data_IF_416771364379
#
_entry.id   IF_416771364379
#
_cell.length_a   1.000
_cell.length_b   1.000
_cell.length_c   1.000
_cell.angle_alpha   90.00
_cell.angle_beta   90.00
_cell.angle_gamma   90.00
#
_symmetry.space_group_name_H-M   'P 1'
#
loop_
_entity.id
_entity.type
_entity.pdbx_description
1 polymer ?
#
# COMPACT_ATOMS: atom_id res chain seq x y z
N UNK A 1 -25.26 -5.36 10.78
CA UNK A 1 -25.10 -3.78 10.64
C UNK A 1 -24.87 -3.51 9.25
N UNK A 2 -26.00 -2.59 8.39
CA UNK A 2 -25.51 -2.53 7.14
C UNK A 2 -24.18 -1.23 7.11
N UNK A 3 -23.21 -1.59 6.46
CA UNK A 3 -22.06 -1.18 6.60
C UNK A 3 -21.85 0.19 5.66
N UNK A 4 -23.24 -0.17 4.44
CA UNK A 4 -23.35 0.68 3.58
C UNK A 4 -24.51 1.26 2.91
N UNK A 5 -24.89 2.23 2.77
CA UNK A 5 -26.17 2.78 1.99
C UNK A 5 -26.23 2.38 0.67
N UNK A 6 -27.16 2.61 -0.51
CA UNK A 6 -27.23 2.18 -2.13
C UNK A 6 -26.63 3.49 -2.43
N UNK A 7 -26.62 4.58 -1.59
CA UNK A 7 -25.98 6.25 -2.23
C UNK A 7 -24.52 5.75 -2.45
N UNK A 8 -23.84 5.25 -0.79
CA UNK A 8 -22.70 4.85 -1.07
C UNK A 8 -22.30 4.17 -1.82
N UNK A 9 -23.24 3.18 -2.28
CA UNK A 9 -22.49 1.61 -3.17
C UNK A 9 -22.33 2.14 -4.45
N UNK A 10 -23.43 3.59 -4.87
CA UNK A 10 -23.44 4.41 -6.42
C UNK A 10 -22.50 4.92 -6.25
N UNK A 11 -21.97 5.84 -4.98
CA UNK A 11 -21.07 6.79 -5.28
C UNK A 11 -19.24 6.19 -5.59
N UNK A 12 -19.42 4.98 -5.03
CA UNK A 12 -18.09 4.32 -5.15
C UNK A 12 -17.76 3.73 -6.95
N UNK A 13 -18.83 3.28 -7.16
CA UNK A 13 -19.16 2.96 -8.77
C UNK A 13 -19.09 3.66 -9.53
N UNK A 14 -19.62 4.75 -9.41
CA UNK A 14 -19.40 6.15 -10.18
C UNK A 14 -17.97 6.83 -9.93
N UNK A 15 -17.47 6.85 -8.61
CA UNK A 15 -15.93 7.87 -8.59
C UNK A 15 -14.93 6.78 -8.74
N UNK A 16 -14.87 5.31 -8.38
CA UNK A 16 -14.14 4.28 -8.50
C UNK A 16 -13.11 4.60 -7.11
N UNK A 17 -13.97 5.59 -6.13
CA UNK A 17 -13.08 5.20 -4.45
C UNK A 17 -14.27 5.45 -3.78
N UNK A 18 -14.58 4.88 -2.76
CA UNK A 18 -15.50 5.89 -1.32
C UNK A 18 -14.43 6.44 -0.08
N UNK A 19 -14.92 7.30 0.66
CA UNK A 19 -14.50 7.73 1.62
C UNK A 19 -15.71 7.20 3.19
N UNK A 20 -15.12 6.12 3.59
CA UNK A 20 -16.24 5.89 4.98
C UNK A 20 -15.52 6.61 6.20
N UNK A 21 -16.37 7.12 6.80
CA UNK A 21 -16.24 7.86 8.10
C UNK A 21 -16.10 6.67 9.15
N UNK A 22 -15.04 6.85 10.10
CA UNK A 22 -15.41 6.19 11.44
C UNK A 22 -15.70 4.26 11.04
N UNK A 23 -15.16 4.14 10.65
CA UNK A 23 -15.54 2.67 9.92
C UNK A 23 -14.46 1.63 11.01
N UNK A 24 -13.38 2.08 11.60
CA UNK A 24 -12.58 1.70 12.46
C UNK A 24 -13.03 2.54 13.71
N UNK A 25 -12.94 1.99 15.15
CA UNK A 25 -12.82 3.07 16.36
C UNK A 25 -11.45 3.14 16.02
N UNK A 26 -11.11 4.35 16.79
CA UNK A 26 -9.65 4.82 17.31
C UNK A 26 -9.29 3.56 18.28
N UNK A 27 -9.49 2.73 19.05
CA UNK A 27 -8.95 1.81 19.35
C UNK A 27 -8.76 0.44 18.65
N UNK A 28 -9.26 0.36 17.98
CA UNK A 28 -8.99 -0.88 16.53
C UNK A 28 -7.84 -0.19 15.64
N UNK A 29 -7.81 1.41 15.48
CA UNK A 29 -6.39 1.86 14.84
C UNK A 29 -5.50 1.71 16.11
N UNK A 30 -5.57 2.24 17.43
CA UNK A 30 -4.63 1.87 18.26
C UNK A 30 -4.01 0.82 18.47
N UNK A 31 -4.70 -0.21 18.25
CA UNK A 31 -4.41 -2.25 18.03
C UNK A 31 -3.25 -2.23 17.41
N UNK A 32 -3.84 -1.75 16.25
CA UNK A 32 -2.82 -1.94 14.72
C UNK A 32 -1.51 -0.96 14.83
N UNK A 33 -1.29 0.10 15.46
CA UNK A 33 -0.28 0.32 15.92
C UNK A 33 0.16 0.40 16.21
N UNK A 34 0.28 -0.17 17.92
CA UNK A 34 0.55 -0.99 19.11
C UNK A 34 1.59 -2.33 18.60
N UNK A 35 0.62 -2.73 17.78
CA UNK A 35 1.06 -4.06 17.30
C UNK A 35 2.54 -4.06 16.21
N UNK A 36 1.79 -3.05 15.30
CA UNK A 36 3.27 -2.70 14.51
C UNK A 36 4.32 -2.26 15.30
N UNK A 37 4.24 -1.51 16.41
CA UNK A 37 5.77 -1.12 17.20
C UNK A 37 6.30 -2.12 17.84
N UNK A 38 5.38 -2.97 17.94
CA UNK A 38 5.86 -4.56 18.35
C UNK A 38 7.01 -5.25 17.58
N UNK A 39 6.08 -5.48 16.49
CA UNK A 39 6.92 -5.78 15.33
C UNK A 39 7.90 -5.24 14.83
N UNK A 40 7.99 -3.94 14.90
CA UNK A 40 9.35 -3.13 14.97
C UNK A 40 10.61 -3.46 15.51
N UNK A 41 10.26 -3.22 16.78
CA UNK A 41 10.66 -3.65 18.15
C UNK A 41 11.81 -5.14 17.93
N UNK A 42 10.78 -6.05 16.92
CA UNK A 42 11.12 -7.45 17.34
C UNK A 42 12.17 -7.15 15.99
N UNK A 43 12.23 -6.15 14.89
CA UNK A 43 12.67 -6.52 13.68
C UNK A 43 13.79 -6.85 13.54
N UNK A 44 14.08 -8.11 12.54
CA UNK A 44 15.45 -8.86 12.24
C UNK A 44 15.38 -8.24 10.41
N UNK A 45 16.21 -7.92 10.05
CA UNK A 45 16.31 -7.17 8.77
C UNK A 45 17.96 -7.96 8.29
N UNK A 46 17.81 -8.96 7.14
CA UNK A 46 19.20 -9.58 6.49
C UNK A 46 19.85 -8.33 6.19
N UNK A 47 21.71 -8.40 6.37
CA UNK A 47 22.46 -7.18 6.11
C UNK A 47 21.75 -7.00 4.28
N UNK A 48 22.20 -7.97 3.85
CA UNK A 48 22.26 -7.64 2.39
C UNK A 48 20.55 -6.90 1.82
N UNK A 49 19.76 -6.88 2.71
CA UNK A 49 18.68 -6.16 2.57
C UNK A 49 18.69 -4.64 3.39
N UNK A 50 20.25 -3.75 3.84
CA UNK A 50 20.40 -3.02 3.69
C UNK A 50 20.85 -1.86 3.09
N UNK A 51 20.58 -1.48 1.91
CA UNK A 51 21.93 -1.63 1.14
C UNK A 51 21.27 -0.25 0.05
N UNK A 52 22.40 0.88 -0.20
CA UNK A 52 22.06 2.10 -0.93
C UNK A 52 21.92 2.08 -2.34
N UNK A 53 21.59 2.90 -3.26
CA UNK A 53 21.98 2.75 -4.36
C UNK A 53 23.21 3.24 -5.17
N UNK A 54 23.94 2.92 -5.80
CA UNK A 54 25.47 3.30 -6.60
C UNK A 54 25.42 2.95 -7.67
N UNK A 55 26.86 3.18 -8.51
CA UNK A 55 26.98 2.99 -9.97
C UNK A 55 28.13 1.76 -10.62
N UNK A 56 28.63 1.24 -9.31
CA UNK A 56 29.45 0.41 -9.62
C UNK A 56 28.97 -1.08 -9.84
N UNK A 57 29.97 -1.93 -10.43
CA UNK A 57 29.71 -3.11 -11.21
C UNK A 57 29.73 -4.16 -10.18
N UNK A 58 29.86 -4.23 -8.61
CA UNK A 58 29.28 -4.88 -7.84
C UNK A 58 28.35 -4.71 -7.12
N UNK A 59 27.63 -3.90 -7.55
CA UNK A 59 26.47 -3.78 -7.31
C UNK A 59 24.98 -3.91 -8.02
N UNK A 60 25.50 -3.93 -9.09
CA UNK A 60 24.17 -5.44 -10.04
C UNK A 60 24.31 -6.41 -9.15
N UNK A 61 25.24 -7.20 -8.81
CA UNK A 61 24.60 -8.33 -7.79
C UNK A 61 24.06 -8.13 -6.35
N UNK A 62 24.48 -6.90 -5.93
CA UNK A 62 23.63 -6.30 -4.78
C UNK A 62 22.13 -5.93 -4.80
N UNK A 63 21.64 -5.38 -6.30
CA UNK A 63 20.36 -5.38 -6.78
C UNK A 63 19.45 -6.71 -6.78
N UNK A 64 20.17 -8.01 -6.94
CA UNK A 64 19.69 -9.07 -6.82
C UNK A 64 18.97 -9.30 -5.59
N UNK A 65 19.91 -9.19 -4.12
CA UNK A 65 19.30 -9.52 -3.07
C UNK A 65 17.72 -8.78 -2.85
N UNK A 66 17.86 -7.41 -3.02
CA UNK A 66 16.79 -6.61 -2.54
C UNK A 66 15.53 -7.07 -3.42
N UNK A 67 16.10 -7.11 -4.79
CA UNK A 67 14.52 -7.88 -5.66
C UNK A 67 13.91 -9.18 -4.94
N UNK A 68 15.07 -10.15 -4.76
CA UNK A 68 14.64 -11.40 -4.45
C UNK A 68 13.85 -11.21 -3.07
N UNK A 69 14.20 -10.16 -2.04
CA UNK A 69 13.54 -9.93 -0.59
C UNK A 69 12.37 -9.67 -1.08
N UNK A 70 12.38 -8.93 -2.32
CA UNK A 70 10.66 -8.56 -2.50
C UNK A 70 9.91 -9.16 -3.27
N UNK A 71 10.50 -10.00 -4.30
CA UNK A 71 9.45 -11.04 -5.24
C UNK A 71 8.75 -12.16 -4.30
N UNK A 72 9.83 -12.94 -3.24
CA UNK A 72 9.39 -13.53 -2.65
C UNK A 72 9.02 -13.01 -0.96
N UNK A 73 8.13 -11.89 -0.96
CA UNK A 73 7.71 -11.63 0.47
C UNK A 73 6.30 -11.50 0.18
N UNK A 74 5.81 -12.14 -0.85
CA UNK A 74 3.98 -12.35 -0.90
C UNK A 74 3.60 -12.63 0.11
N UNK A 75 3.70 -13.95 1.15
CA UNK A 75 4.04 -14.80 2.02
C UNK A 75 4.02 -14.56 2.90
N UNK A 76 5.04 -13.08 3.61
CA UNK A 76 5.85 -13.08 4.92
C UNK A 76 5.28 -11.44 5.03
N UNK A 77 6.04 -11.46 6.05
CA UNK A 77 6.07 -10.06 7.21
C UNK A 77 7.41 -9.43 7.01
N UNK A 78 8.21 -8.63 6.24
CA UNK A 78 9.22 -7.78 5.63
C UNK A 78 9.07 -6.24 5.53
N UNK A 79 10.24 -6.09 5.47
CA UNK A 79 10.83 -4.90 6.23
C UNK A 79 11.28 -4.04 4.99
N UNK A 80 10.73 -2.82 4.43
CA UNK A 80 11.34 -2.09 3.61
C UNK A 80 11.03 -0.58 3.67
N UNK A 81 12.70 -0.26 3.02
CA UNK A 81 13.10 1.18 3.79
C UNK A 81 12.77 2.50 3.17
N UNK A 82 12.65 3.82 3.38
CA UNK A 82 13.08 4.70 2.67
C UNK A 82 13.91 4.53 2.14
N UNK A 83 14.25 5.66 0.62
CA UNK A 83 15.66 5.95 -0.01
C UNK A 83 16.41 6.49 0.36
N UNK A 84 17.57 6.59 1.06
CA UNK A 84 18.48 7.21 1.23
C UNK A 84 18.86 7.34 2.79
N UNK A 85 18.77 6.35 3.67
CA UNK A 85 18.42 6.02 4.90
C UNK A 85 19.51 5.35 5.63
N UNK A 86 20.57 4.60 4.24
CA UNK A 86 21.65 3.90 4.19
C UNK A 86 22.52 4.85 3.94
N UNK A 87 23.91 4.99 4.86
CA UNK A 87 24.96 5.11 4.38
C UNK A 87 25.72 4.29 3.69
N UNK A 88 27.10 4.64 3.09
CA UNK A 88 27.89 3.74 1.34
C UNK A 88 28.46 2.49 2.67
N UNK A 89 28.54 2.29 3.60
CA UNK A 89 28.69 1.08 4.41
C UNK A 89 27.35 -0.37 4.74
N UNK A 90 25.93 0.58 4.37
CA UNK A 90 24.79 -0.23 4.82
C UNK A 90 24.34 -0.06 6.18
N UNK A 91 24.89 1.04 7.11
CA UNK A 91 24.42 1.34 8.20
C UNK A 91 23.39 2.42 7.75
N UNK A 92 22.27 2.98 8.82
CA UNK A 92 21.03 3.77 8.96
C UNK A 92 21.93 4.74 9.36
N UNK A 93 21.79 5.56 8.70
CA UNK A 93 21.52 7.54 8.61
C UNK A 93 20.62 7.64 9.65
N UNK A 94 19.64 7.52 10.09
CA UNK A 94 18.49 7.79 11.00
C UNK A 94 18.35 6.25 11.78
N UNK A 95 17.26 6.89 13.10
CA UNK A 95 16.88 5.45 13.63
C UNK A 95 16.05 4.49 12.85
N UNK A 96 16.08 3.17 13.07
CA UNK A 96 16.19 1.86 12.34
C UNK A 96 14.22 2.10 12.02
N UNK A 97 13.71 2.30 13.27
CA UNK A 97 11.88 2.37 13.05
C UNK A 97 11.67 4.21 12.63
N UNK A 98 12.14 4.62 12.37
CA UNK A 98 12.48 5.76 11.11
C UNK A 98 12.69 5.91 10.12
N UNK A 99 13.62 4.95 9.41
CA UNK A 99 13.91 4.16 8.18
C UNK A 99 12.79 3.51 7.48
N UNK A 100 11.78 3.17 8.28
CA UNK A 100 10.68 2.27 7.61
C UNK A 100 9.97 3.27 6.58
N UNK A 101 9.88 2.85 5.38
CA UNK A 101 8.70 3.11 4.41
C UNK A 101 7.42 2.07 4.69
N UNK A 102 7.35 0.72 4.87
CA UNK A 102 6.55 0.12 4.74
C UNK A 102 7.08 -1.79 5.23
N UNK A 103 5.57 -2.20 6.11
CA UNK A 103 6.09 -3.46 6.18
C UNK A 103 4.67 -4.17 5.40
N UNK A 104 5.28 -5.91 4.76
CA UNK A 104 4.25 -6.35 3.80
C UNK A 104 4.81 -7.63 3.90
N UNK A 105 4.33 -8.36 3.04
CA UNK A 105 3.08 -8.58 1.91
C UNK A 105 1.88 -9.32 2.81
N UNK A 106 1.60 -9.94 4.09
CA UNK A 106 1.27 -11.25 4.52
C UNK A 106 0.23 -10.57 6.28
N UNK A 107 0.52 -9.45 6.41
CA UNK A 107 0.78 -9.02 7.88
C UNK A 107 -1.16 -9.63 8.04
N UNK A 108 -2.07 -9.38 6.96
CA UNK A 108 -3.49 -10.27 6.97
C UNK A 108 -3.30 -12.09 7.45
N UNK A 109 -2.76 -12.34 7.44
CA UNK A 109 -2.32 -13.79 7.11
C UNK A 109 -1.72 -14.13 8.96
N UNK A 110 -0.72 -13.19 8.71
CA UNK A 110 0.58 -14.32 9.87
C UNK A 110 0.58 -13.21 10.99
N UNK A 111 0.05 -12.23 11.05
CA UNK A 111 -0.27 -11.14 12.83
C UNK A 111 -1.69 -11.76 13.14
N UNK A 112 -2.07 -11.94 14.55
CA UNK A 112 -3.59 -12.14 14.79
C UNK A 112 -4.08 -10.83 14.93
N UNK A 113 -3.73 -9.68 15.13
CA UNK A 113 -3.83 -8.43 15.36
C UNK A 113 -4.51 -7.68 13.85
N UNK A 114 -3.91 -8.37 12.57
CA UNK A 114 -4.01 -7.87 11.49
C UNK A 114 -4.92 -8.43 10.58
N UNK A 115 -4.89 -10.26 10.96
CA UNK A 115 -5.85 -10.61 10.71
C UNK A 115 -7.05 -10.25 10.96
N UNK A 116 -7.54 -10.69 12.24
CA UNK A 116 -8.71 -10.07 13.23
C UNK A 116 -9.14 -8.96 12.37
N UNK A 117 -8.60 -8.06 12.42
CA UNK A 117 -8.71 -6.69 11.93
C UNK A 117 -9.34 -7.20 9.96
N UNK A 118 -8.39 -7.45 9.49
CA UNK A 118 -9.21 -7.95 7.93
C UNK A 118 -10.01 -8.90 7.70
N UNK A 119 -10.62 -9.64 8.85
CA UNK A 119 -11.47 -10.66 8.11
C UNK A 119 -12.85 -10.34 9.14
N UNK A 120 -12.75 -9.19 10.20
CA UNK A 120 -13.36 -8.71 10.95
C UNK A 120 -14.96 -8.73 9.86
N UNK A 121 -16.14 -8.97 10.95
CA UNK A 121 -17.54 -9.02 10.23
C UNK A 121 -18.21 -7.68 9.32
N UNK A 122 -17.39 -6.66 9.64
CA UNK A 122 -17.30 -5.41 9.02
C UNK A 122 -17.00 -5.24 7.49
N UNK A 123 -15.71 -6.14 7.70
CA UNK A 123 -14.65 -6.41 5.85
C UNK A 123 -15.60 -7.09 5.59
N UNK A 124 -15.84 -8.35 6.13
CA UNK A 124 -16.70 -9.36 4.93
C UNK A 124 -18.26 -8.64 4.35
N UNK A 125 -18.85 -7.91 5.31
CA UNK A 125 -20.21 -7.52 4.73
C UNK A 125 -19.90 -5.97 3.85
N UNK A 126 -18.76 -5.23 4.32
CA UNK A 126 -18.12 -4.31 3.11
C UNK A 126 -17.99 -5.31 1.55
N UNK A 127 -17.36 -6.24 1.69
CA UNK A 127 -17.61 -6.91 0.25
C UNK A 127 -18.52 -7.77 -0.09
N UNK A 128 -19.66 -7.96 0.70
CA UNK A 128 -20.90 -8.78 0.60
C UNK A 128 -21.72 -7.78 -0.49
N UNK A 129 -21.26 -6.01 0.18
CA UNK A 129 -22.52 -5.02 -0.02
C UNK A 129 -21.81 -4.43 -1.50
N UNK A 130 -20.31 -4.97 -1.84
CA UNK A 130 -20.10 -4.46 -3.07
C UNK A 130 -20.19 -5.79 -4.36
N UNK A 131 -20.60 -6.52 -3.75
CA UNK A 131 -21.15 -7.50 -4.95
C UNK A 131 -19.61 -8.95 -5.08
N UNK A 132 -18.96 -8.87 -4.10
CA UNK A 132 -17.53 -9.50 -4.03
C UNK A 132 -18.27 -10.99 -3.75
N UNK A 133 -18.37 -12.05 -5.11
CA UNK A 133 -18.72 -13.21 -5.08
C UNK A 133 -17.66 -14.20 -4.08
N UNK A 134 -16.50 -14.28 -4.39
CA UNK A 134 -15.90 -15.12 -3.51
C UNK A 134 -14.49 -14.07 -3.20
N UNK A 135 -14.17 -13.25 -2.17
CA UNK A 135 -13.23 -12.06 -2.11
C UNK A 135 -11.89 -13.43 -1.42
N UNK A 136 -10.78 -12.94 -1.78
CA UNK A 136 -9.74 -13.62 -1.26
C UNK A 136 -8.67 -12.63 -0.90
N UNK A 137 -7.81 -12.51 0.09
CA UNK A 137 -7.06 -11.09 0.14
C UNK A 137 -5.39 -11.46 -0.63
N UNK A 138 -5.44 -10.60 -1.58
CA UNK A 138 -4.18 -11.08 -2.43
C UNK A 138 -2.65 -10.74 -1.35
N UNK A 139 -2.89 -9.53 -0.77
CA UNK A 139 -1.56 -8.89 -0.29
C UNK A 139 -2.33 -7.98 1.05
N UNK A 140 -1.21 -7.42 1.73
CA UNK A 140 -1.62 -6.47 2.63
C UNK A 140 -0.52 -5.85 3.46
N UNK A 141 -0.45 -4.26 3.18
CA UNK A 141 0.51 -3.81 3.74
C UNK A 141 0.42 -2.25 4.91
N UNK A 142 1.57 -2.39 5.59
CA UNK A 142 1.39 -1.62 7.07
C UNK A 142 2.48 -0.66 5.92
N UNK A 143 1.82 1.08 5.86
CA UNK A 143 2.64 2.11 5.01
C UNK A 143 3.08 2.74 5.76
N UNK A 144 4.62 3.26 6.24
CA UNK A 144 4.60 4.06 7.45
C UNK A 144 5.26 5.41 6.39
N UNK A 145 4.78 6.55 6.75
CA UNK A 145 5.29 7.85 5.70
C UNK A 145 5.90 9.17 7.07
N UNK A 146 6.86 8.75 7.65
CA UNK A 146 7.71 9.13 8.81
C UNK A 146 7.96 10.85 8.04
N UNK A 147 7.92 11.35 9.13
CA UNK A 147 8.24 12.82 9.50
C UNK A 147 9.44 13.44 9.18
N UNK A 148 9.02 14.17 7.70
CA UNK A 148 10.71 14.37 6.88
C UNK A 148 11.16 13.64 6.02
N UNK A 149 11.23 12.22 6.19
CA UNK A 149 11.72 11.30 5.00
C UNK A 149 10.77 10.47 4.64
N UNK A 150 9.41 10.53 4.79
CA UNK A 150 8.40 10.01 4.15
C UNK A 150 8.33 10.16 2.46
N UNK A 151 8.72 8.42 1.97
CA UNK A 151 8.24 9.24 0.24
C UNK A 151 7.14 9.19 -0.63
N UNK A 152 6.87 10.35 -1.14
CA UNK A 152 6.11 10.71 -2.24
C UNK A 152 5.79 9.15 -2.84
N UNK A 153 4.18 8.97 -3.30
CA UNK A 153 3.67 7.97 -3.83
C UNK A 153 3.52 8.23 -4.94
N UNK A 154 3.97 7.92 -6.15
CA UNK A 154 3.38 8.77 -7.15
C UNK A 154 1.87 8.74 -8.27
N UNK A 155 1.46 9.04 -9.04
CA UNK A 155 0.05 8.57 -9.47
C UNK A 155 0.47 7.27 -10.46
N UNK A 156 -0.72 5.95 -9.40
CA UNK A 156 -0.43 4.94 -10.14
C UNK A 156 -2.08 4.34 -10.32
N UNK A 157 -2.06 3.10 -11.11
CA UNK A 157 -3.36 2.46 -10.34
C UNK A 157 -2.89 1.08 -9.86
N UNK A 158 -3.96 0.52 -8.92
CA UNK A 158 -3.52 -0.89 -8.45
C UNK A 158 -3.20 -2.17 -9.47
N UNK A 159 -4.15 -1.62 -10.13
CA UNK A 159 -4.26 -2.90 -11.38
C UNK A 159 -3.06 -3.19 -12.12
N UNK A 160 -2.16 -1.83 -12.09
CA UNK A 160 -0.50 -2.16 -12.72
C UNK A 160 -0.11 -3.23 -11.79
N UNK A 161 -0.20 -3.45 -10.60
CA UNK A 161 0.94 -4.48 -9.59
C UNK A 161 0.02 -5.94 -9.82
N UNK A 162 -1.22 -5.60 -9.42
CA UNK A 162 -2.06 -6.69 -8.86
C UNK A 162 -3.01 -7.05 -10.08
N UNK A 163 -3.05 -7.43 -11.38
CA UNK A 163 -3.37 -7.28 -12.66
C UNK A 163 -4.12 -8.73 -12.55
N UNK A 164 -5.50 -8.70 -13.57
CA UNK A 164 -6.78 -9.86 -13.32
C UNK A 164 -7.01 -9.79 -14.96
N UNK A 165 -7.33 -10.71 -15.28
CA UNK A 165 -8.35 -11.00 -16.64
C UNK A 165 -10.31 -11.65 -16.48
N UNK A 166 -10.63 -10.73 -16.35
CA UNK A 166 -11.12 -9.76 -16.41
C UNK A 166 -10.38 -8.50 -15.48
N UNK A 167 -10.00 -6.87 -15.70
CA UNK A 167 -10.09 -6.22 -14.55
C UNK A 167 -11.33 -6.02 -14.51
N UNK A 168 -11.09 -4.77 -12.84
CA UNK A 168 -11.89 -4.57 -11.88
C UNK A 168 -12.43 -6.17 -11.12
N UNK A 169 -11.75 -6.92 -10.85
CA UNK A 169 -11.94 -8.01 -9.83
C UNK A 169 -11.16 -7.51 -8.60
N UNK A 170 -10.20 -6.78 -8.34
CA UNK A 170 -9.38 -6.73 -7.17
C UNK A 170 -10.43 -5.25 -6.26
N UNK A 171 -9.63 -5.28 -5.17
CA UNK A 171 -10.21 -3.90 -4.86
C UNK A 171 -9.22 -3.85 -3.54
N UNK A 172 -8.97 -2.20 -3.09
CA UNK A 172 -7.98 -1.67 -2.05
C UNK A 172 -9.07 -1.29 -1.00
N UNK A 173 -8.57 -1.83 0.35
CA UNK A 173 -9.13 -1.30 1.06
C UNK A 173 -7.74 -0.37 2.00
N UNK A 174 -7.91 0.48 2.66
CA UNK A 174 -7.04 1.76 3.06
C UNK A 174 -7.64 2.23 4.47
N UNK A 175 -6.83 1.63 5.38
CA UNK A 175 -7.05 2.50 6.95
C UNK A 175 -6.65 3.52 7.53
N UNK A 176 -6.84 4.93 7.32
CA UNK A 176 -6.35 5.82 8.56
C UNK A 176 -5.78 5.94 9.99
N UNK A 177 -4.59 5.11 10.23
CA UNK A 177 -4.28 4.93 11.62
C UNK A 177 -3.88 6.18 11.60
N UNK A 178 -4.27 7.55 11.44
CA UNK A 178 -3.84 8.50 11.88
C UNK A 178 -4.41 9.54 10.93
N UNK A 179 -4.87 10.62 11.13
CA UNK A 179 -5.17 11.56 10.42
C UNK A 179 -4.34 11.94 9.26
N UNK A 180 -5.25 11.86 8.07
CA UNK A 180 -4.77 12.07 6.54
C UNK A 180 -5.13 13.50 6.50
N UNK A 181 -4.15 14.64 6.06
CA UNK A 181 -4.43 15.54 6.29
C UNK A 181 -3.67 16.10 4.57
N UNK A 182 -3.66 17.23 3.96
CA UNK A 182 -3.46 17.70 3.09
C UNK A 182 -1.70 18.27 3.31
N UNK A 183 -0.88 18.70 4.28
CA UNK A 183 0.25 18.84 5.24
C UNK A 183 0.71 17.18 5.37
N UNK A 184 0.02 16.33 5.45
CA UNK A 184 0.74 15.07 6.01
C UNK A 184 0.54 14.18 5.07
N UNK A 185 0.06 14.29 3.78
CA UNK A 185 0.32 13.24 3.03
C UNK A 185 -1.71 12.69 2.61
N UNK A 186 -2.09 13.22 2.88
CA UNK A 186 -3.45 12.48 2.37
C UNK A 186 -3.41 11.76 1.06
N UNK A 187 -4.43 10.85 0.76
CA UNK A 187 -4.54 10.41 -0.56
C UNK A 187 -5.08 11.10 -1.51
N UNK A 188 -5.06 10.99 -2.99
CA UNK A 188 -5.45 12.06 -3.83
C UNK A 188 -5.84 11.12 -5.21
N UNK A 189 -7.31 11.87 -5.53
CA UNK A 189 -7.78 10.82 -6.87
C UNK A 189 -8.39 11.33 -8.00
N UNK A 190 -8.45 10.72 -9.37
CA UNK A 190 -9.41 10.96 -10.01
C UNK A 190 -10.45 10.35 -9.97
N UNK A 191 -11.57 10.70 -10.00
CA UNK A 191 -12.77 10.44 -10.08
C UNK A 191 -13.25 9.70 -11.50
N UNK A 192 -13.77 8.92 -11.58
CA UNK A 192 -14.15 7.93 -12.51
C UNK A 192 -13.01 7.47 -13.63
N UNK A 193 -11.74 7.49 -13.33
CA UNK A 193 -10.68 7.29 -13.97
C UNK A 193 -10.71 5.54 -13.97
N UNK A 194 -10.81 4.71 -13.11
CA UNK A 194 -10.92 3.87 -13.13
C UNK A 194 -11.74 2.56 -14.50
N UNK A 195 -12.50 3.47 -15.33
CA UNK A 195 -13.27 3.08 -16.58
C UNK A 195 -12.50 2.90 -17.73
N UNK A 196 -11.23 3.62 -17.63
CA UNK A 196 -10.62 3.12 -18.85
C UNK A 196 -9.36 2.30 -18.85
N UNK A 197 -9.54 1.16 -17.68
CA UNK A 197 -8.45 0.04 -17.99
C UNK A 197 -6.74 0.35 -17.21
N UNK A 198 -5.79 0.28 -17.45
CA UNK A 198 -4.51 0.65 -17.14
C UNK A 198 -3.83 0.94 -18.65
N UNK A 199 -2.78 1.93 -18.70
CA UNK A 199 -1.89 1.86 -19.22
C UNK A 199 -0.18 1.29 -18.84
N UNK A 200 -0.37 0.64 -17.93
CA UNK A 200 0.82 0.63 -18.03
C UNK A 200 0.69 -1.12 -16.64
N UNK A 201 1.36 -1.89 -16.82
CA UNK A 201 1.53 -3.09 -16.08
C UNK A 201 3.35 -3.44 -15.85
N UNK A 202 3.57 -3.65 -14.19
CA UNK A 202 4.42 -4.42 -13.66
C UNK A 202 4.45 -5.76 -14.07
N UNK A 203 5.39 -6.39 -14.39
CA UNK A 203 5.32 -7.90 -14.91
C UNK A 203 6.79 -8.61 -13.95
N UNK A 204 6.86 -10.05 -13.90
CA UNK A 204 7.73 -10.93 -13.30
C UNK A 204 9.00 -11.09 -14.55
N UNK A 205 9.76 -11.12 -14.83
CA UNK A 205 10.82 -11.22 -15.32
C UNK A 205 10.83 -12.98 -15.75
N UNK A 206 11.51 -13.54 -16.68
CA UNK A 206 11.75 -14.83 -16.87
C UNK A 206 12.56 -15.32 -15.59
N UNK A 207 12.52 -16.74 -15.50
CA UNK A 207 13.32 -17.00 -14.43
C UNK A 207 14.93 -17.52 -14.65
N UNK A 208 15.84 -16.75 -13.91
CA UNK A 208 17.22 -16.63 -14.36
C UNK A 208 17.53 -15.26 -15.10
N UNK A 209 16.85 -13.98 -15.20
CA UNK A 209 16.72 -13.26 -15.84
C UNK A 209 16.55 -11.84 -14.69
N UNK A 210 17.57 -10.98 -15.39
CA UNK A 210 17.81 -9.30 -14.35
C UNK A 210 17.15 -8.19 -15.02
N UNK A 211 16.42 -7.42 -14.57
CA UNK A 211 15.77 -7.25 -13.42
C UNK A 211 14.93 -8.30 -13.35
N UNK A 212 14.55 -8.53 -11.80
CA UNK A 212 13.54 -9.47 -11.61
C UNK A 212 11.93 -9.20 -12.09
N UNK A 213 11.46 -7.85 -12.65
CA UNK A 213 10.31 -7.01 -12.47
C UNK A 213 10.48 -6.30 -13.99
N UNK A 214 9.44 -6.09 -14.33
CA UNK A 214 10.04 -4.98 -15.77
C UNK A 214 8.38 -4.30 -15.71
N UNK A 215 7.94 -3.61 -16.76
CA UNK A 215 7.05 -2.96 -17.26
C UNK A 215 6.48 -2.88 -18.58
N UNK A 216 5.22 -3.50 -19.10
CA UNK A 216 4.59 -3.72 -20.23
C UNK A 216 3.89 -2.17 -20.30
N UNK A 217 4.05 -1.56 -21.49
CA UNK A 217 3.37 -0.36 -21.26
C UNK A 217 4.02 0.96 -20.47
N UNK A 218 3.70 2.13 -20.67
CA UNK A 218 3.75 2.97 -19.81
C UNK A 218 2.99 4.05 -18.78
N UNK A 219 3.47 4.62 -18.05
CA UNK A 219 2.55 5.46 -16.91
C UNK A 219 2.42 6.84 -17.70
N UNK A 220 0.78 6.86 -17.56
CA UNK A 220 0.00 8.15 -18.57
C UNK A 220 -0.02 9.17 -17.61
N UNK A 221 0.92 10.56 -18.07
CA UNK A 221 0.55 11.65 -17.65
C UNK A 221 -0.54 12.26 -17.48
N UNK A 222 -1.13 12.36 -16.32
CA UNK A 222 -2.53 12.84 -15.75
C UNK A 222 -2.47 14.47 -15.80
N UNK A 223 -3.16 15.46 -16.14
CA UNK A 223 -3.14 16.66 -15.47
C UNK A 223 -3.88 16.73 -13.68
N UNK A 224 -2.73 17.55 -13.31
CA UNK A 224 -2.71 17.83 -11.82
C UNK A 224 -3.90 18.19 -11.36
N UNK A 225 -4.24 19.08 -11.98
CA UNK A 225 -5.86 20.07 -11.37
C UNK A 225 -7.30 18.52 -11.71
N UNK A 226 -6.86 17.68 -12.43
CA UNK A 226 -7.89 16.78 -11.79
C UNK A 226 -7.94 15.86 -10.87
N UNK A 227 -7.13 15.76 -10.14
CA UNK A 227 -6.82 15.45 -8.82
C UNK A 227 -7.72 16.07 -7.66
N UNK A 228 -8.58 14.75 -6.41
CA UNK A 228 -9.10 15.52 -5.52
C UNK A 228 -8.66 15.21 -4.66
N UNK A 229 -7.93 15.83 -3.58
CA UNK A 229 -7.36 15.57 -2.39
C UNK A 229 -8.79 14.56 -1.25
N UNK A 230 -8.58 14.14 -0.52
CA UNK A 230 -8.94 13.31 0.38
C UNK A 230 -8.53 13.22 1.35
N UNK A 231 -8.77 14.26 2.13
CA UNK A 231 -8.06 14.00 3.90
C UNK A 231 -9.40 13.11 4.56
N UNK A 232 -8.44 12.69 5.57
CA UNK A 232 -9.54 11.75 7.12
C UNK A 232 -8.93 12.03 7.89
N UNK A 233 -9.87 11.91 8.84
CA UNK A 233 -9.76 11.57 10.46
C UNK A 233 -8.96 9.94 10.51
N UNK A 234 -8.03 9.91 11.84
CA UNK A 234 -8.11 8.41 12.18
C UNK A 234 -9.32 7.57 12.64
N UNK A 235 -9.41 5.86 12.39
CA UNK A 235 -10.56 5.74 12.24
C UNK A 235 -11.21 5.59 10.67
N UNK A 236 -11.05 6.31 10.09
CA UNK A 236 -11.48 6.40 8.51
C UNK A 236 -10.91 5.07 7.84
N UNK A 237 -11.58 4.54 6.81
CA UNK A 237 -11.52 3.58 5.86
C UNK A 237 -11.78 4.27 4.46
N UNK A 238 -10.85 3.87 3.62
CA UNK A 238 -11.19 4.46 1.91
C UNK A 238 -11.14 3.32 1.06
N UNK A 239 -11.91 3.08 0.41
CA UNK A 239 -12.51 1.67 -0.76
C UNK A 239 -11.90 2.44 -1.94
N UNK A 240 -11.49 1.79 -2.73
CA UNK A 240 -10.83 1.79 -4.28
C UNK A 240 -10.98 0.69 -5.07
N UNK A 241 -11.74 1.09 -6.44
CA UNK A 241 -11.80 0.03 -7.75
C UNK A 241 -10.96 0.82 -8.40
N UNK A 242 -9.52 0.90 -8.55
CA UNK A 242 -8.59 1.00 -9.86
C UNK A 242 -8.73 2.37 -9.86
N UNK A 243 -9.01 3.89 -9.24
CA UNK A 243 -8.49 5.10 -9.71
C UNK A 243 -7.27 5.22 -9.62
N UNK A 244 -6.93 6.40 -10.60
CA UNK A 244 -5.77 6.63 -10.57
C UNK A 244 -5.62 7.57 -9.20
N UNK A 245 -4.25 6.99 -8.46
CA UNK A 245 -4.60 7.64 -7.42
C UNK A 245 -3.01 8.04 -6.71
N UNK A 246 -2.69 8.66 -6.29
CA UNK A 246 -1.34 9.22 -5.25
C UNK A 246 -1.38 9.81 -4.00
N UNK A 247 -0.39 10.03 -3.09
CA UNK A 247 -0.27 10.58 -2.12
C UNK A 247 0.91 11.55 -2.11
N UNK A 248 0.26 12.81 -1.25
CA UNK A 248 1.79 13.77 -1.07
C UNK A 248 2.49 12.71 0.24
N UNK A 249 4.00 13.09 0.09
CA UNK A 249 5.03 13.21 1.48
C UNK A 249 4.01 13.06 3.19
N UNK A 250 4.11 11.70 3.77
CA UNK A 250 3.35 11.90 5.00
C UNK A 250 2.37 11.04 5.27
N UNK A 251 1.96 10.51 6.45
CA UNK A 251 0.41 9.49 7.20
C UNK A 251 0.86 8.15 6.81
N UNK A 252 0.94 7.54 7.98
CA UNK A 252 0.51 6.13 7.97
C UNK A 252 -0.79 5.72 7.98
N UNK A 253 -0.73 4.23 7.37
CA UNK A 253 -1.90 3.58 6.93
C UNK A 253 -1.42 2.11 6.62
N UNK A 254 -2.94 1.38 6.95
CA UNK A 254 -2.87 -0.16 6.57
C UNK A 254 -3.35 -0.19 5.28
N UNK A 255 -2.92 -0.87 4.42
CA UNK A 255 -3.64 -1.26 3.32
C UNK A 255 -4.11 -2.50 2.72
N UNK A 256 -5.19 -3.45 2.35
CA UNK A 256 -5.70 -4.91 2.48
C UNK A 256 -5.98 -4.70 1.06
#
# INVERSE_FOLDING_TARGET
>A
MDVLTQQEVRKYREDGYLVLEGFFSPEECDALRERMSEIVEQMDVPAHCRTQFSTDHDEQLRNQGNADYFITSGDKVRFFFEKGVFDINGEFTVSRERSLNKVGHALHAHDPVFKSITHSPKVQNLAEKLGLISPVVLQSMYIFKQPGIGGEVTPHQDATFLYTEPLGQVMGVWIALEDATLDNGCLWFIPGSHRNGITRRMVRTPKGTFPLTDFIGREQNYDDGLFVAAPVKKGYSRLKSFPSHHSTPKTACFMI
#
